data_IF_000891905457
#
_entry.id   IF_000891905457
#
_cell.length_a   1.000
_cell.length_b   1.000
_cell.length_c   1.000
_cell.angle_alpha   90.00
_cell.angle_beta   90.00
_cell.angle_gamma   90.00
#
_symmetry.space_group_name_H-M   'P 1'
#
loop_
_entity.id
_entity.type
_entity.pdbx_description
1 polymer ?
#
# COMPACT_ATOMS: atom_id res chain seq x y z
N UNK A 1 0.73 16.71 -4.61
CA UNK A 1 1.55 15.68 -5.03
C UNK A 1 1.11 14.31 -4.16
N UNK A 2 1.31 12.99 -4.76
CA UNK A 2 0.78 11.68 -4.51
C UNK A 2 2.23 10.66 -4.01
N UNK A 3 1.88 9.80 -3.44
CA UNK A 3 3.06 8.56 -3.26
C UNK A 3 2.33 7.27 -3.87
N UNK A 4 3.85 6.92 -4.36
CA UNK A 4 2.93 5.54 -4.90
C UNK A 4 3.78 4.20 -3.95
N UNK A 5 2.77 3.38 -3.36
CA UNK A 5 3.80 2.85 -2.36
C UNK A 5 3.34 0.94 -3.04
N UNK A 6 3.94 0.53 -1.78
CA UNK A 6 4.30 -1.35 -1.80
C UNK A 6 4.33 -1.76 -0.70
N UNK A 7 3.41 -2.26 -0.01
CA UNK A 7 3.33 -3.03 1.08
C UNK A 7 3.54 -4.70 1.05
N UNK A 8 4.59 -5.29 1.04
CA UNK A 8 4.98 -6.95 1.33
C UNK A 8 4.69 -7.36 2.41
N UNK A 9 4.30 -8.33 2.26
CA UNK A 9 3.91 -9.32 3.42
C UNK A 9 4.38 -10.71 3.82
N UNK A 10 4.93 -11.13 4.71
CA UNK A 10 5.88 -12.25 4.95
C UNK A 10 5.21 -13.73 4.31
N UNK A 11 3.98 -13.51 3.40
CA UNK A 11 3.34 -14.41 3.07
C UNK A 11 4.16 -14.38 1.58
N UNK A 12 4.89 -13.54 1.22
CA UNK A 12 5.73 -13.14 -0.58
C UNK A 12 4.54 -12.60 -1.46
N UNK A 13 3.23 -12.21 -0.84
CA UNK A 13 2.72 -11.11 -1.56
C UNK A 13 2.63 -9.66 -1.48
N UNK A 14 2.49 -8.96 -2.74
CA UNK A 14 2.48 -7.56 -2.37
C UNK A 14 0.93 -6.62 -2.27
N UNK A 15 1.34 -5.59 -2.04
CA UNK A 15 0.17 -4.66 -2.24
C UNK A 15 0.34 -3.30 -2.91
N UNK A 16 0.32 -2.83 -4.26
CA UNK A 16 0.35 -1.30 -4.63
C UNK A 16 -0.67 -0.24 -4.12
N UNK A 17 -0.33 0.42 -3.54
CA UNK A 17 -1.36 1.69 -3.11
C UNK A 17 -1.09 2.75 -3.29
N UNK A 18 -1.77 4.24 -4.08
CA UNK A 18 -1.12 5.75 -4.07
C UNK A 18 -2.54 5.91 -2.70
N UNK A 19 -1.33 7.65 -2.57
CA UNK A 19 -1.81 8.43 -1.52
C UNK A 19 -1.73 9.75 -1.75
N UNK A 20 -2.21 10.45 -1.37
CA UNK A 20 -1.95 12.01 -1.28
C UNK A 20 -1.34 12.40 0.20
N UNK A 21 -0.81 11.54 1.04
CA UNK A 21 -0.21 12.11 2.03
C UNK A 21 1.40 10.73 1.71
N UNK A 22 2.07 10.78 2.82
CA UNK A 22 2.62 9.53 3.04
C UNK A 22 2.69 8.28 2.86
N UNK A 23 3.54 7.37 2.18
CA UNK A 23 3.06 6.00 2.49
C UNK A 23 3.34 5.42 3.81
N UNK A 24 4.21 6.14 4.60
CA UNK A 24 3.85 5.83 6.18
C UNK A 24 2.68 6.12 7.22
N UNK A 25 2.13 7.38 6.54
CA UNK A 25 1.03 7.84 7.23
C UNK A 25 -0.43 6.80 6.80
N UNK A 26 0.06 6.65 5.57
CA UNK A 26 -1.05 5.64 4.60
C UNK A 26 -0.94 4.23 5.18
N UNK A 27 -0.47 3.76 5.96
CA UNK A 27 0.44 2.22 6.93
C UNK A 27 -0.50 2.44 7.86
N UNK A 28 -0.40 3.16 8.53
CA UNK A 28 -0.39 3.57 9.78
C UNK A 28 -2.28 3.48 9.85
N UNK A 29 -2.54 4.42 8.89
CA UNK A 29 -4.31 4.63 9.18
C UNK A 29 -4.71 3.09 8.63
N UNK A 30 -4.00 2.37 7.94
CA UNK A 30 -4.75 0.94 7.00
C UNK A 30 -4.23 -0.15 8.27
N UNK A 31 -3.45 0.45 9.32
CA UNK A 31 -2.84 -0.78 10.46
C UNK A 31 -4.65 -0.29 11.68
N UNK A 32 -4.70 0.93 11.60
CA UNK A 32 -5.91 1.25 12.37
C UNK A 32 -7.36 0.77 12.00
N UNK A 33 -7.33 1.24 10.59
CA UNK A 33 -8.67 0.70 9.82
C UNK A 33 -9.15 -0.93 9.76
N UNK A 34 -7.77 -1.69 9.71
CA UNK A 34 -7.86 -2.91 10.02
C UNK A 34 -8.37 -3.58 11.46
N UNK A 35 -8.42 -2.97 12.88
CA UNK A 35 -8.63 -2.92 13.55
C UNK A 35 -10.32 -3.08 13.67
N UNK A 36 -10.98 -2.16 12.74
CA UNK A 36 -12.43 -1.63 13.09
C UNK A 36 -12.89 -2.35 11.98
N UNK A 37 -12.88 -3.53 11.30
CA UNK A 37 -13.34 -4.38 11.03
C UNK A 37 -13.73 -4.26 9.12
N UNK A 38 -13.28 -3.39 8.56
CA UNK A 38 -13.30 -3.19 7.03
C UNK A 38 -12.90 -4.38 6.79
N UNK A 39 -13.51 -4.75 5.30
CA UNK A 39 -13.31 -6.21 4.76
C UNK A 39 -12.68 -5.59 3.19
N UNK A 40 -11.43 -5.57 3.67
CA UNK A 40 -10.52 -5.71 2.04
C UNK A 40 -9.12 -6.41 2.31
N UNK A 41 -8.80 -6.80 1.28
CA UNK A 41 -7.40 -8.06 1.06
C UNK A 41 -6.57 -7.19 2.05
N UNK A 42 -6.04 -6.33 1.76
CA UNK A 42 -5.11 -5.69 2.78
C UNK A 42 -5.62 -5.44 4.34
N UNK A 43 -6.45 -5.49 4.63
CA UNK A 43 -6.58 -5.76 6.18
C UNK A 43 -6.77 -6.78 6.41
N UNK A 44 -7.43 -7.66 5.87
CA UNK A 44 -7.71 -9.20 6.11
C UNK A 44 -5.70 -9.24 6.23
N UNK A 45 -4.98 -9.18 5.50
CA UNK A 45 -3.26 -9.70 5.88
C UNK A 45 -2.56 -8.58 6.85
N UNK A 46 -3.23 -7.41 7.19
CA UNK A 46 -2.60 -6.42 8.07
C UNK A 46 -3.32 -7.03 9.75
N UNK A 47 -4.63 -7.71 9.81
CA UNK A 47 -4.98 -8.35 10.36
C UNK A 47 -4.00 -9.59 11.07
N UNK A 48 -3.66 -10.24 10.21
CA UNK A 48 -3.00 -11.24 10.44
C UNK A 48 -1.66 -11.06 10.64
N UNK A 49 -0.92 -10.18 10.01
CA UNK A 49 0.89 -10.12 10.45
C UNK A 49 1.50 -8.67 10.85
N UNK A 50 -0.15 -7.90 11.43
CA UNK A 50 0.53 -6.97 12.06
C UNK A 50 1.05 -5.54 11.71
N UNK A 51 2.15 -4.88 12.32
CA UNK A 51 3.11 -4.65 11.77
C UNK A 51 4.63 -5.24 11.19
N UNK A 52 4.56 -6.53 11.37
CA UNK A 52 5.52 -7.91 10.60
C UNK A 52 4.98 -7.55 8.44
N UNK A 53 5.44 -5.96 8.40
CA UNK A 53 5.45 -6.04 6.84
C UNK A 53 6.07 -5.36 6.28
N UNK A 54 6.71 -4.76 4.82
CA UNK A 54 7.46 -3.74 4.82
C UNK A 54 7.22 -2.67 3.50
N UNK A 55 7.25 -1.47 4.13
CA UNK A 55 6.55 -0.91 2.93
C UNK A 55 7.71 -0.12 2.61
N UNK A 56 7.46 -0.01 0.62
CA UNK A 56 8.75 0.38 0.20
C UNK A 56 7.87 1.54 -0.70
N UNK A 57 8.39 2.84 -0.60
CA UNK A 57 7.99 3.80 -2.04
C UNK A 57 8.64 3.86 -2.76
N UNK A 58 7.86 3.86 -3.87
CA UNK A 58 7.88 3.12 -5.51
C UNK A 58 8.04 4.58 -6.00
N UNK A 59 7.53 5.39 -5.88
CA UNK A 59 7.81 6.96 -6.32
C UNK A 59 6.94 7.79 -5.08
N UNK A 60 7.93 9.14 -5.31
CA UNK A 60 7.31 9.98 -3.94
C UNK A 60 7.34 11.64 -5.51
N UNK A 61 6.22 12.44 -4.68
CA UNK A 61 6.25 13.83 -5.21
C UNK A 61 6.08 13.47 -7.12
N UNK A 62 4.83 12.70 -7.14
CA UNK A 62 4.56 12.81 -8.62
C UNK A 62 2.70 13.32 -8.37
N UNK A 63 2.56 13.70 -9.49
CA UNK A 63 1.40 14.25 -9.62
C UNK A 63 0.26 13.12 -9.48
N UNK A 64 -1.42 13.67 -9.02
CA UNK A 64 -1.89 12.11 -8.25
C UNK A 64 -2.68 11.24 -9.97
N UNK A 65 -2.68 12.04 -11.20
CA UNK A 65 -2.64 11.24 -12.33
C UNK A 65 -2.04 10.12 -12.82
N UNK A 66 -0.19 11.13 -12.79
CA UNK A 66 0.85 10.51 -13.13
C UNK A 66 0.69 8.72 -11.97
N UNK A 67 0.23 9.05 -10.57
CA UNK A 67 0.08 8.33 -9.76
C UNK A 67 -0.73 7.09 -9.87
N UNK A 68 -1.70 6.95 -10.37
CA UNK A 68 -2.65 6.05 -11.26
C UNK A 68 -1.78 5.16 -12.24
N UNK A 69 -1.32 6.04 -13.53
CA UNK A 69 -0.77 5.41 -14.54
C UNK A 69 0.52 4.69 -13.80
N UNK A 70 1.52 4.73 -12.57
CA UNK A 70 2.58 4.71 -12.08
C UNK A 70 1.95 2.92 -11.29
N UNK A 71 0.70 3.51 -10.51
CA UNK A 71 0.23 2.35 -9.49
C UNK A 71 0.02 0.77 -10.57
N UNK A 72 -0.56 1.20 -11.79
CA UNK A 72 -1.05 0.24 -12.99
C UNK A 72 0.33 -0.39 -13.40
N UNK A 73 1.24 0.45 -13.86
CA UNK A 73 2.72 -0.34 -14.33
C UNK A 73 3.15 -1.27 -12.90
N UNK A 74 3.35 -0.57 -11.86
CA UNK A 74 3.87 -1.27 -10.32
C UNK A 74 2.89 -2.39 -10.60
N UNK A 75 1.54 -2.67 -10.63
CA UNK A 75 0.74 -3.99 -10.46
C UNK A 75 1.04 -4.86 -11.33
N UNK A 76 1.20 -4.78 -12.81
CA UNK A 76 1.73 -5.47 -13.68
C UNK A 76 3.28 -5.70 -13.71
N UNK A 77 4.40 -5.12 -13.19
CA UNK A 77 5.91 -5.27 -13.15
C UNK A 77 5.68 -6.54 -11.81
N UNK A 78 5.10 -6.17 -10.75
CA UNK A 78 5.23 -6.94 -9.58
C UNK A 78 3.92 -8.09 -9.46
N UNK A 79 3.65 -8.36 -10.39
CA UNK A 79 2.29 -9.47 -10.77
C UNK A 79 1.55 -9.82 -9.55
N UNK A 80 0.72 -8.40 -9.43
CA UNK A 80 -0.21 -8.49 -7.83
C UNK A 80 -1.47 -7.98 -7.49
#
# INVERSE_FOLDING_TARGET
MAEVYAIGFPSGKLYVGITNKTAALRLSKHLSEARNGQKCAIHHALRKYGRNVKLMVLAQGVFFDDAKDLEVQWISRLDT
#
